data_IF_029153834445
#
_entry.id   IF_029153834445
#
_cell.length_a   1.000
_cell.length_b   1.000
_cell.length_c   1.000
_cell.angle_alpha   90.00
_cell.angle_beta   90.00
_cell.angle_gamma   90.00
#
_symmetry.space_group_name_H-M   'P 1'
#
loop_
_entity.id
_entity.type
_entity.pdbx_description
1 polymer ?
#
# COMPACT_ATOMS: atom_id res chain seq x y z
N UNK A 1 -15.20 24.78 32.26
CA UNK A 1 -13.68 24.33 31.62
C UNK A 1 -14.04 23.21 31.37
N UNK A 2 -14.56 22.81 30.05
CA UNK A 2 -14.38 21.65 29.60
C UNK A 2 -12.91 20.73 28.85
N UNK A 3 -12.28 20.07 29.01
CA UNK A 3 -11.51 19.80 28.45
C UNK A 3 -11.34 19.03 27.33
N UNK A 4 -11.75 19.29 25.81
CA UNK A 4 -11.75 18.86 25.06
C UNK A 4 -10.99 18.14 24.20
N UNK A 5 -10.66 16.80 24.65
CA UNK A 5 -9.75 15.24 24.47
C UNK A 5 -10.32 15.42 22.97
N UNK A 6 -9.91 15.74 21.78
CA UNK A 6 -9.73 15.76 20.39
C UNK A 6 -8.59 14.51 20.79
N UNK A 7 -9.31 13.38 20.48
CA UNK A 7 -8.25 12.21 20.35
C UNK A 7 -8.09 12.23 18.74
N UNK A 8 -7.24 12.95 18.20
CA UNK A 8 -6.61 12.68 16.91
C UNK A 8 -5.81 11.18 16.82
N UNK A 9 -7.04 10.26 16.35
CA UNK A 9 -6.48 8.70 16.02
C UNK A 9 -5.03 9.40 14.48
N UNK A 10 -3.97 9.50 14.87
CA UNK A 10 -3.13 9.84 13.62
C UNK A 10 -3.32 8.53 13.10
N UNK A 11 -4.06 8.59 12.05
CA UNK A 11 -3.75 7.47 10.98
C UNK A 11 -2.59 8.08 10.31
N UNK A 12 -1.45 7.48 10.54
CA UNK A 12 -0.72 7.32 9.87
C UNK A 12 -1.04 7.35 8.11
N UNK A 13 -0.72 8.43 7.31
CA UNK A 13 -0.82 8.29 6.34
C UNK A 13 -0.78 7.64 5.36
N UNK A 14 -0.98 6.73 4.49
CA UNK A 14 -0.84 5.24 3.81
C UNK A 14 -0.62 5.60 2.19
N UNK A 15 0.20 4.55 1.87
CA UNK A 15 0.38 4.94 0.26
C UNK A 15 -1.36 4.71 -0.33
N UNK A 16 -2.33 4.29 0.25
CA UNK A 16 -3.66 4.31 -0.59
C UNK A 16 -3.88 5.81 -0.40
N UNK A 17 -3.73 6.95 0.80
CA UNK A 17 -4.21 7.87 1.22
C UNK A 17 -3.45 8.45 -0.22
N UNK A 18 -2.13 8.75 -0.36
CA UNK A 18 -1.65 8.86 -1.47
C UNK A 18 -1.82 8.73 -2.93
N UNK A 19 -2.24 7.55 -3.53
CA UNK A 19 -2.69 7.85 -4.92
C UNK A 19 -4.11 7.71 -4.26
N UNK A 20 -4.85 8.13 -3.49
CA UNK A 20 -6.13 8.55 -3.84
C UNK A 20 -6.09 10.12 -4.04
N UNK A 21 -5.03 10.84 -3.39
CA UNK A 21 -4.86 12.67 -3.21
C UNK A 21 -4.75 12.41 -4.70
N UNK A 22 -3.46 11.98 -4.97
CA UNK A 22 -2.79 12.00 -6.53
C UNK A 22 -4.29 12.07 -7.45
N UNK A 23 -5.05 11.00 -7.74
CA UNK A 23 -6.09 10.41 -8.40
C UNK A 23 -7.04 11.61 -8.12
N UNK A 24 -7.60 11.92 -7.17
CA UNK A 24 -8.45 13.01 -6.57
C UNK A 24 -8.00 14.26 -7.03
N UNK A 25 -6.67 14.99 -6.83
CA UNK A 25 -6.31 15.90 -7.38
C UNK A 25 -5.91 16.29 -8.71
N UNK A 26 -5.74 15.24 -9.95
CA UNK A 26 -5.21 15.37 -11.10
C UNK A 26 -6.10 14.38 -11.25
N UNK A 27 -7.49 14.96 -11.93
CA UNK A 27 -8.40 13.83 -12.26
C UNK A 27 -8.74 14.46 -13.87
N UNK A 28 -7.95 15.45 -14.63
CA UNK A 28 -8.44 15.91 -15.62
C UNK A 28 -7.25 14.88 -16.84
N UNK A 29 -7.23 14.03 -16.44
CA UNK A 29 -6.25 13.06 -17.70
C UNK A 29 -4.65 13.83 -17.61
N UNK A 30 -4.22 14.08 -16.51
CA UNK A 30 -3.15 15.01 -16.62
C UNK A 30 -2.29 14.14 -16.80
N UNK A 31 -2.34 12.78 -16.74
CA UNK A 31 -0.81 11.85 -16.58
C UNK A 31 -1.22 10.70 -17.93
N UNK A 32 -2.39 11.06 -18.09
CA UNK A 32 -2.68 9.75 -19.52
C UNK A 32 -2.61 9.78 -20.62
N UNK A 33 -2.10 8.03 -20.53
CA UNK A 33 -1.05 7.48 -21.46
C UNK A 33 0.78 8.27 -21.17
N UNK A 34 1.14 8.57 -20.25
CA UNK A 34 2.19 9.18 -19.86
C UNK A 34 2.63 7.57 -18.70
N UNK A 35 3.91 7.52 -18.49
CA UNK A 35 4.50 6.95 -17.70
C UNK A 35 4.81 7.58 -16.57
N UNK A 36 4.40 7.39 -15.28
CA UNK A 36 5.05 8.38 -14.16
C UNK A 36 6.18 7.86 -13.19
N UNK A 37 7.28 8.67 -12.89
CA UNK A 37 8.38 8.70 -12.32
C UNK A 37 7.98 9.29 -10.81
N UNK A 38 8.48 8.04 -9.69
CA UNK A 38 8.39 9.44 -8.44
C UNK A 38 9.68 9.77 -8.19
N UNK A 39 9.82 10.46 -7.54
CA UNK A 39 11.13 11.39 -7.14
C UNK A 39 11.29 12.31 -6.25
N UNK A 40 12.27 12.98 -5.63
CA UNK A 40 11.44 13.59 -4.21
C UNK A 40 12.28 13.54 -2.95
N UNK A 41 12.55 13.96 -1.66
CA UNK A 41 12.77 13.38 -0.80
C UNK A 41 11.46 13.03 -0.04
N UNK A 42 10.36 13.31 -0.38
CA UNK A 42 8.62 12.56 -0.01
C UNK A 42 8.98 11.13 0.04
N UNK A 43 9.47 10.46 -1.57
CA UNK A 43 9.54 9.06 -2.00
C UNK A 43 10.36 8.15 -0.66
N UNK A 44 11.53 9.21 -0.42
CA UNK A 44 12.41 8.58 0.69
C UNK A 44 11.49 8.19 2.19
N UNK A 45 10.41 8.92 2.53
CA UNK A 45 9.40 8.40 3.30
C UNK A 45 8.65 7.11 3.14
N UNK A 46 8.58 6.78 2.04
CA UNK A 46 7.02 5.68 1.82
C UNK A 46 7.90 4.11 1.84
N UNK A 47 7.14 3.53 2.29
CA UNK A 47 7.79 2.06 2.61
C UNK A 47 7.71 1.47 1.28
N UNK A 48 8.04 0.11 1.26
CA UNK A 48 7.83 -0.47 -0.02
C UNK A 48 6.61 -0.90 -0.32
N UNK A 49 6.00 -1.21 0.86
CA UNK A 49 4.46 -1.72 0.89
C UNK A 49 3.60 -0.33 0.33
N UNK A 50 3.31 0.59 0.67
CA UNK A 50 3.60 1.95 0.17
C UNK A 50 3.84 2.81 -1.10
N UNK A 51 4.73 2.34 -1.33
CA UNK A 51 5.18 2.45 -2.98
C UNK A 51 4.27 1.22 -4.12
N UNK A 52 4.09 0.24 -3.92
CA UNK A 52 3.47 -0.88 -4.28
C UNK A 52 1.89 -0.43 -4.53
N UNK A 53 1.62 0.35 -3.41
CA UNK A 53 -0.12 0.44 -3.24
C UNK A 53 -0.26 2.14 -4.29
N UNK A 54 0.85 2.29 -4.23
CA UNK A 54 0.66 3.90 -5.26
C UNK A 54 1.04 3.22 -6.97
N UNK A 55 1.54 2.60 -7.06
CA UNK A 55 2.06 2.09 -8.59
C UNK A 55 1.21 1.26 -8.93
N UNK A 56 0.25 0.03 -7.96
CA UNK A 56 -0.74 -0.71 -8.73
C UNK A 56 -2.12 0.64 -9.08
N UNK A 57 -1.85 1.26 -7.82
CA UNK A 57 -3.47 2.25 -8.63
C UNK A 57 -2.78 2.95 -9.63
N UNK A 58 -1.99 3.48 -10.47
CA UNK A 58 -1.04 4.40 -10.95
C UNK A 58 -2.26 4.38 -12.51
N UNK A 59 -2.23 2.83 -12.79
CA UNK A 59 -2.88 2.68 -14.24
C UNK A 59 -5.08 3.72 -14.02
N UNK A 60 -4.91 3.58 -13.01
CA UNK A 60 -6.58 3.88 -12.31
C UNK A 60 -6.66 5.30 -12.34
N UNK A 61 -6.68 6.04 -13.09
CA UNK A 61 -6.07 7.69 -12.91
C UNK A 61 -5.27 8.21 -14.76
N UNK A 62 -4.94 7.19 -15.12
CA UNK A 62 -4.81 7.28 -16.59
C UNK A 62 -3.15 7.32 -17.20
N UNK A 63 -2.25 6.72 -16.13
CA UNK A 63 -1.17 6.70 -16.50
C UNK A 63 -0.86 5.04 -16.46
N UNK A 64 0.34 4.72 -17.63
CA UNK A 64 0.82 3.27 -18.26
C UNK A 64 1.35 2.59 -17.09
N UNK A 65 2.30 3.22 -16.49
CA UNK A 65 3.23 2.65 -14.97
C UNK A 65 3.46 3.68 -14.41
N UNK A 66 3.62 3.78 -12.87
CA UNK A 66 4.23 4.04 -11.87
C UNK A 66 5.53 3.10 -11.48
N UNK A 67 6.51 3.99 -11.70
CA UNK A 67 7.96 3.65 -11.67
C UNK A 67 8.46 4.55 -10.22
N UNK A 68 9.55 3.72 -9.36
CA UNK A 68 10.04 4.16 -8.15
C UNK A 68 11.36 4.39 -8.49
N UNK A 69 12.26 4.71 -7.93
CA UNK A 69 13.79 4.77 -8.02
C UNK A 69 14.24 4.14 -7.13
N UNK A 70 15.50 2.64 -7.14
CA UNK A 70 15.90 2.28 -6.35
C UNK A 70 16.77 2.56 -5.64
N UNK A 71 16.66 3.02 -4.36
CA UNK A 71 17.13 3.19 -3.19
C UNK A 71 17.26 2.85 -2.06
N UNK A 72 18.25 3.15 -0.52
CA UNK A 72 18.14 2.68 0.22
C UNK A 72 16.93 1.69 0.82
N UNK A 73 15.54 2.59 1.13
CA UNK A 73 14.40 1.51 1.24
C UNK A 73 14.05 0.49 0.45
N UNK A 74 14.51 0.42 -0.86
CA UNK A 74 14.88 -0.71 -2.07
C UNK A 74 15.28 -2.05 -1.70
N UNK A 75 16.89 -1.30 -1.62
CA UNK A 75 17.88 -2.18 -1.48
C UNK A 75 17.51 -3.07 -0.09
N UNK A 76 17.08 -2.33 1.45
CA UNK A 76 17.08 -2.71 2.32
C UNK A 76 16.22 -3.60 2.49
N UNK A 77 14.91 -3.93 1.34
CA UNK A 77 13.95 -4.71 1.37
C UNK A 77 14.06 -5.97 0.86
N UNK A 78 14.92 -5.30 -0.49
CA UNK A 78 15.36 -6.59 -1.07
C UNK A 78 16.62 -7.72 -0.73
N UNK A 79 17.31 -6.93 0.57
CA UNK A 79 18.47 -7.57 1.26
C UNK A 79 17.71 -8.66 2.34
N UNK A 80 16.83 -7.73 2.56
CA UNK A 80 15.55 -8.68 3.92
C UNK A 80 15.23 -9.81 2.94
N UNK A 81 14.48 -9.93 1.97
CA UNK A 81 13.86 -10.63 1.07
C UNK A 81 14.67 -11.81 0.88
N UNK A 82 15.92 -11.52 0.06
CA UNK A 82 16.70 -12.43 -0.46
C UNK A 82 17.43 -13.23 0.72
N UNK A 83 17.32 -12.66 2.05
CA UNK A 83 17.36 -13.38 3.23
C UNK A 83 16.67 -14.56 3.44
N UNK A 84 15.42 -13.78 3.38
CA UNK A 84 13.98 -14.66 3.68
C UNK A 84 13.57 -16.10 2.87
N UNK A 85 14.16 -15.76 1.32
CA UNK A 85 14.35 -16.94 0.40
C UNK A 85 15.26 -17.59 0.53
N UNK A 86 16.50 -17.16 1.36
CA UNK A 86 17.52 -18.35 1.32
C UNK A 86 17.14 -18.99 2.55
N UNK A 87 16.27 -18.73 3.30
CA UNK A 87 16.24 -19.55 4.52
C UNK A 87 14.87 -20.59 4.44
N UNK A 88 13.93 -19.92 3.64
CA UNK A 88 12.65 -20.91 2.85
C UNK A 88 13.12 -21.90 2.45
N UNK A 89 13.85 -21.79 1.22
CA UNK A 89 14.14 -22.24 -0.13
C UNK A 89 13.31 -22.74 -1.03
N UNK A 90 13.34 -23.11 -1.85
CA UNK A 90 11.79 -23.25 -3.10
C UNK A 90 10.71 -23.53 -2.53
N UNK A 91 9.92 -23.27 -3.46
CA UNK A 91 8.16 -23.28 -2.81
C UNK A 91 7.93 -24.34 -3.63
N UNK A 92 8.43 -25.27 -4.55
CA UNK A 92 8.24 -26.81 -4.94
C UNK A 92 7.39 -26.62 -6.32
N UNK A 93 7.70 -25.31 -6.44
CA UNK A 93 6.48 -24.94 -8.06
C UNK A 93 7.69 -24.82 -9.05
N UNK A 94 6.78 -25.24 -10.58
CA UNK A 94 7.84 -25.86 -11.77
C UNK A 94 8.93 -24.48 -11.69
N UNK A 95 8.66 -22.90 -11.12
CA UNK A 95 9.79 -22.17 -12.11
C UNK A 95 10.59 -22.20 -11.32
N UNK A 96 10.74 -23.02 -9.95
CA UNK A 96 11.58 -23.71 -9.07
C UNK A 96 12.99 -24.18 -10.40
N UNK A 97 12.70 -24.81 -11.00
CA UNK A 97 13.71 -25.29 -12.23
C UNK A 97 14.66 -24.12 -12.83
N UNK A 98 13.77 -23.18 -13.23
CA UNK A 98 14.33 -22.12 -13.32
C UNK A 98 15.76 -21.26 -11.96
N UNK A 99 16.50 -21.52 -11.92
CA UNK A 99 17.33 -20.77 -10.59
C UNK A 99 18.28 -19.50 -11.10
N UNK A 100 18.48 -19.13 -12.84
CA UNK A 100 19.19 -19.22 -13.28
C UNK A 100 18.70 -17.03 -12.94
N UNK A 101 17.81 -16.61 -12.41
CA UNK A 101 16.63 -15.67 -12.69
C UNK A 101 16.33 -14.98 -11.29
N UNK A 102 15.91 -15.81 -10.21
CA UNK A 102 15.79 -15.60 -8.89
C UNK A 102 16.45 -14.44 -8.24
N UNK A 103 15.60 -13.74 -7.18
CA UNK A 103 16.21 -12.99 -6.33
C UNK A 103 16.93 -13.79 -4.87
N UNK A 104 18.77 -12.77 -5.44
CA UNK A 104 19.27 -13.74 -4.44
C UNK A 104 20.14 -12.39 -3.82
N UNK A 105 21.14 -12.54 -2.94
CA UNK A 105 21.88 -11.89 -2.41
C UNK A 105 23.49 -11.10 -3.35
N UNK A 106 23.26 -11.36 -4.33
CA UNK A 106 24.57 -11.75 -5.06
C UNK A 106 24.08 -10.21 -6.26
N UNK A 107 22.21 -10.94 -6.61
CA UNK A 107 21.31 -10.07 -7.46
C UNK A 107 21.57 -8.41 -6.62
N UNK A 108 21.05 -8.68 -5.32
CA UNK A 108 21.21 -7.16 -4.71
C UNK A 108 22.19 -6.38 -4.76
N UNK A 109 23.51 -7.22 -4.66
CA UNK A 109 24.97 -6.52 -4.59
C UNK A 109 25.12 -5.66 -5.93
N UNK A 110 25.03 -6.74 -7.11
CA UNK A 110 25.04 -6.55 -8.23
C UNK A 110 24.27 -4.86 -8.54
N UNK A 111 22.84 -4.88 -7.81
CA UNK A 111 22.17 -3.57 -8.11
C UNK A 111 22.56 -2.65 -7.74
N UNK A 112 22.94 -2.42 -6.40
CA UNK A 112 23.35 -1.47 -5.46
C UNK A 112 24.78 -1.10 -6.42
N UNK A 113 25.76 -2.06 -6.98
CA UNK A 113 26.82 -1.40 -7.89
C UNK A 113 26.17 -0.37 -9.74
N UNK A 114 24.87 -0.98 -9.68
CA UNK A 114 24.75 -0.47 -11.12
C UNK A 114 22.74 -0.06 -10.84
N UNK A 115 22.61 0.96 -10.21
CA UNK A 115 21.70 1.53 -9.75
C UNK A 115 21.24 2.55 -11.21
N UNK A 116 19.60 1.72 -11.91
CA UNK A 116 19.62 2.59 -13.18
C UNK A 116 18.88 4.09 -12.28
N UNK A 117 19.52 5.18 -13.29
CA UNK A 117 19.17 6.63 -13.26
C UNK A 117 18.71 7.02 -14.35
N UNK A 118 17.86 8.32 -14.56
CA UNK A 118 17.57 8.95 -15.51
C UNK A 118 18.59 9.20 -16.09
N UNK A 119 19.05 9.31 -17.51
CA UNK A 119 20.44 10.05 -17.84
C UNK A 119 20.31 11.72 -17.58
N UNK A 120 21.36 12.25 -17.99
CA UNK A 120 21.28 13.80 -17.37
C UNK A 120 20.84 14.91 -18.36
N UNK A 121 20.57 14.29 -19.39
CA UNK A 121 19.67 15.21 -20.80
C UNK A 121 18.03 14.50 -20.78
N UNK A 122 17.48 13.60 -20.10
CA UNK A 122 16.36 13.02 -19.86
C UNK A 122 15.18 14.23 -19.54
N UNK A 123 14.34 14.19 -20.37
CA UNK A 123 13.09 14.94 -20.75
C UNK A 123 11.99 14.60 -19.80
N UNK A 124 11.17 14.91 -19.67
CA UNK A 124 10.26 14.90 -18.75
C UNK A 124 8.82 15.66 -19.58
N UNK A 125 7.95 15.41 -19.97
CA UNK A 125 6.35 15.39 -20.20
C UNK A 125 5.88 16.32 -19.87
N UNK A 126 6.21 16.37 -18.26
CA UNK A 126 4.94 17.30 -17.50
C UNK A 126 5.87 16.98 -15.83
N UNK A 127 5.85 18.18 -15.13
CA UNK A 127 6.46 17.81 -14.40
C UNK A 127 5.14 17.97 -12.84
N UNK A 128 4.78 17.48 -12.11
CA UNK A 128 4.03 17.57 -10.90
C UNK A 128 4.11 17.12 -9.71
N UNK A 129 4.37 19.06 -9.22
CA UNK A 129 5.14 19.03 -7.91
C UNK A 129 3.92 18.43 -6.31
N UNK A 130 3.65 17.54 -5.43
CA UNK A 130 2.67 17.17 -4.87
C UNK A 130 2.84 16.82 -3.47
N UNK A 131 2.41 17.89 -2.52
CA UNK A 131 3.22 17.98 -1.11
C UNK A 131 2.72 16.81 -0.09
N UNK A 132 3.21 15.74 0.23
CA UNK A 132 2.85 14.71 0.98
C UNK A 132 2.54 15.20 2.71
N UNK A 133 2.82 16.63 3.21
CA UNK A 133 2.37 17.26 4.00
C UNK A 133 0.57 17.70 4.39
N UNK A 134 0.06 17.86 2.90
CA UNK A 134 -1.25 17.99 2.95
C UNK A 134 -2.25 16.88 2.39
N UNK A 135 -1.86 15.32 2.41
CA UNK A 135 -2.35 14.42 2.31
C UNK A 135 -3.41 13.86 3.99
N UNK A 136 -4.35 13.82 4.00
CA UNK A 136 -5.11 13.62 4.75
C UNK A 136 -6.03 12.17 3.82
N UNK A 137 -6.67 11.26 5.29
CA UNK A 137 -7.31 10.01 4.62
C UNK A 137 -8.38 10.60 3.80
N UNK A 138 -8.76 9.82 2.77
CA UNK A 138 -9.45 10.06 1.76
C UNK A 138 -10.08 8.60 1.68
N UNK A 139 -11.58 8.38 1.32
CA UNK A 139 -12.62 7.86 0.46
C UNK A 139 -13.05 8.33 -0.75
N UNK A 140 -12.91 7.41 -1.89
CA UNK A 140 -13.15 7.12 -2.95
C UNK A 140 -14.61 6.34 -3.66
N UNK A 141 -14.99 7.13 -4.40
CA UNK A 141 -16.05 6.40 -5.03
C UNK A 141 -17.39 7.50 -4.84
N UNK A 142 -18.68 7.00 -4.99
CA UNK A 142 -18.99 5.55 -4.86
C UNK A 142 -18.96 5.30 -6.43
N UNK A 143 -18.83 6.02 -7.46
CA UNK A 143 -19.12 5.53 -8.94
C UNK A 143 -17.25 5.12 -9.64
N UNK A 144 -16.33 5.87 -9.35
CA UNK A 144 -15.12 6.43 -9.46
C UNK A 144 -13.93 6.36 -8.81
N UNK A 145 -12.99 6.21 -9.31
CA UNK A 145 -11.95 6.16 -8.36
C UNK A 145 -11.39 7.56 -7.92
N UNK A 146 -11.53 8.56 -9.46
CA UNK A 146 -11.22 9.69 -9.56
C UNK A 146 -12.21 10.85 -8.91
N UNK A 147 -13.53 10.20 -7.91
CA UNK A 147 -14.06 11.04 -6.81
C UNK A 147 -13.32 10.76 -5.25
N UNK A 148 -13.08 12.36 -4.77
CA UNK A 148 -12.19 11.69 -3.45
C UNK A 148 -12.97 12.48 -2.39
N UNK A 149 -13.76 12.03 -1.51
CA UNK A 149 -14.14 12.50 -0.38
C UNK A 149 -12.89 12.46 0.88
N UNK A 150 -12.85 13.73 1.95
CA UNK A 150 -12.26 13.51 3.02
C UNK A 150 -13.22 12.53 4.34
N UNK A 151 -11.85 11.70 5.03
CA UNK A 151 -12.70 10.90 6.07
C UNK A 151 -13.39 11.76 7.12
N UNK A 152 -13.05 12.84 7.24
CA UNK A 152 -14.03 13.85 7.80
C UNK A 152 -15.05 14.51 7.66
N UNK A 153 -15.18 14.26 5.97
CA UNK A 153 -16.69 15.00 5.49
C UNK A 153 -17.69 13.52 5.59
N UNK A 154 -16.95 11.97 4.78
CA UNK A 154 -17.36 11.10 4.79
C UNK A 154 -18.15 10.47 6.25
N UNK A 155 -17.27 11.04 7.36
CA UNK A 155 -18.28 10.76 8.45
C UNK A 155 -19.56 11.72 8.69
N UNK A 156 -19.32 13.08 8.45
CA UNK A 156 -20.90 13.76 8.44
C UNK A 156 -21.75 12.98 7.71
N UNK A 157 -21.39 12.18 6.57
CA UNK A 157 -22.20 11.92 5.30
C UNK A 157 -23.18 10.62 6.26
N UNK A 158 -22.23 9.65 6.83
CA UNK A 158 -22.98 8.68 8.31
C UNK A 158 -23.77 8.01 6.88
N UNK A 159 -22.59 7.61 6.05
CA UNK A 159 -23.66 6.39 4.89
C UNK A 159 -23.22 4.80 6.22
N UNK A 160 -24.31 4.37 5.84
CA UNK A 160 -24.60 3.04 6.27
C UNK A 160 -23.72 2.03 5.61
N UNK A 161 -22.96 1.34 6.34
CA UNK A 161 -22.24 0.43 6.01
C UNK A 161 -22.70 -1.01 5.98
N UNK A 162 -23.11 -1.90 5.01
CA UNK A 162 -23.29 -3.32 5.67
C UNK A 162 -22.09 -4.24 5.04
N UNK A 163 -21.35 -4.19 4.13
CA UNK A 163 -19.94 -4.53 3.98
C UNK A 163 -18.26 -3.88 4.34
N UNK A 164 -17.47 -4.38 4.99
CA UNK A 164 -16.10 -4.14 4.95
C UNK A 164 -15.47 -5.11 4.47
N UNK A 165 -14.13 -4.73 3.23
CA UNK A 165 -13.74 -5.78 2.77
C UNK A 165 -12.14 -5.44 3.06
N UNK A 166 -11.47 -5.73 3.63
CA UNK A 166 -9.83 -5.68 3.94
C UNK A 166 -9.03 -6.78 2.66
N UNK A 167 -9.17 -6.50 1.53
CA UNK A 167 -8.86 -7.28 0.63
C UNK A 167 -8.94 -7.10 -0.53
N UNK A 168 -7.17 -6.68 -1.24
CA UNK A 168 -7.32 -6.36 -2.78
C UNK A 168 -6.24 -6.35 -3.22
N UNK A 169 -5.92 -6.52 -4.73
CA UNK A 169 -4.93 -6.70 -4.92
C UNK A 169 -4.00 -5.04 -4.90
N UNK A 170 -4.30 -4.35 -4.45
CA UNK A 170 -3.39 -2.88 -3.66
C UNK A 170 -2.95 -3.12 -2.43
N UNK A 171 -3.89 -3.75 -1.79
CA UNK A 171 -2.89 -3.93 0.01
C UNK A 171 -3.16 -5.46 0.62
N UNK A 172 -3.66 -5.29 1.56
CA UNK A 172 -4.09 -6.53 2.29
C UNK A 172 -2.00 -7.48 2.54
N UNK A 173 -1.45 -6.52 2.46
CA UNK A 173 0.16 -6.50 3.19
C UNK A 173 0.40 -6.74 4.70
N UNK A 174 1.83 -7.26 5.35
CA UNK A 174 1.15 -7.50 6.90
C UNK A 174 0.98 -6.01 7.38
N UNK A 175 1.78 -4.71 6.84
CA UNK A 175 1.49 -3.12 7.54
C UNK A 175 0.16 -2.88 7.16
N UNK A 176 -0.69 -2.96 6.03
CA UNK A 176 -1.83 -3.30 5.94
C UNK A 176 -2.69 -3.89 7.40
N UNK A 177 -2.68 -5.41 7.48
CA UNK A 177 -3.28 -6.23 8.45
C UNK A 177 -3.00 -5.97 9.73
N UNK A 178 -1.55 -5.38 10.27
CA UNK A 178 -1.19 -4.96 11.55
C UNK A 178 -1.60 -3.79 11.27
N UNK A 179 -2.21 -2.42 10.36
CA UNK A 179 -2.91 -1.25 10.83
C UNK A 179 -4.47 -1.57 10.99
N UNK A 180 -5.09 -2.79 10.47
CA UNK A 180 -6.13 -3.01 10.61
C UNK A 180 -6.40 -3.56 11.90
N UNK A 181 -5.57 -4.45 12.49
CA UNK A 181 -5.87 -4.82 13.61
C UNK A 181 -5.83 -3.81 14.99
N UNK A 182 -4.54 -3.20 14.78
CA UNK A 182 -4.71 -2.15 16.03
C UNK A 182 -5.91 -1.15 15.93
N UNK A 183 -6.85 -0.58 14.82
CA UNK A 183 -8.03 -0.43 15.12
C UNK A 183 -8.78 -0.62 15.40
N UNK A 184 -9.02 -2.00 15.24
CA UNK A 184 -10.10 -3.25 15.66
C UNK A 184 -10.26 -3.84 16.80
N UNK A 185 -8.82 -3.83 17.25
CA UNK A 185 -8.03 -4.56 18.68
C UNK A 185 -9.14 -3.87 19.97
N UNK A 186 -9.72 -4.99 20.50
CA UNK A 186 -10.61 -4.84 21.78
C UNK A 186 -11.89 -4.31 21.66
N UNK A 187 -12.61 -4.21 19.70
CA UNK A 187 -13.90 -3.71 19.69
C UNK A 187 -14.21 -4.88 19.09
N UNK A 188 -15.85 -4.68 18.79
CA UNK A 188 -16.14 -6.08 17.65
C UNK A 188 -17.05 -4.65 16.50
N UNK A 189 -17.01 -5.83 15.60
CA UNK A 189 -17.65 -5.28 14.63
C UNK A 189 -19.11 -5.06 14.51
N UNK A 190 -19.63 -3.66 14.18
CA UNK A 190 -21.14 -3.54 14.42
C UNK A 190 -21.73 -4.37 13.76
N UNK A 191 -23.26 -4.45 14.45
CA UNK A 191 -24.47 -5.10 14.09
C UNK A 191 -24.85 -5.51 12.82
N UNK A 192 -25.10 -5.62 12.08
CA UNK A 192 -25.33 -6.18 10.48
C UNK A 192 -24.56 -5.72 9.45
N UNK A 193 -22.96 -5.58 10.05
CA UNK A 193 -22.15 -5.47 9.18
C UNK A 193 -21.16 -6.54 8.75
N UNK A 194 -20.84 -6.72 7.93
CA UNK A 194 -20.05 -7.68 7.68
C UNK A 194 -18.82 -7.49 7.26
N UNK A 195 -17.36 -8.24 7.99
CA UNK A 195 -16.05 -7.74 7.76
C UNK A 195 -15.34 -8.52 6.96
N UNK A 196 -15.37 -8.85 5.76
CA UNK A 196 -14.17 -9.70 5.38
C UNK A 196 -12.78 -9.53 5.11
N UNK A 197 -11.82 -10.12 5.70
CA UNK A 197 -10.62 -10.13 5.35
C UNK A 197 -9.47 -11.45 4.69
N UNK A 198 -8.76 -10.86 4.05
CA UNK A 198 -7.97 -11.73 3.18
C UNK A 198 -6.22 -11.30 3.23
N UNK A 199 -5.49 -12.13 3.53
CA UNK A 199 -4.34 -11.82 3.41
C UNK A 199 -3.67 -11.93 1.54
N UNK A 200 -2.61 -10.66 1.04
CA UNK A 200 -2.31 -10.64 0.12
C UNK A 200 -1.58 -12.41 -0.34
N UNK A 201 -1.08 -13.19 0.40
CA UNK A 201 -0.66 -14.63 0.36
C UNK A 201 0.03 -15.40 0.98
N UNK A 202 -0.47 -16.54 1.60
CA UNK A 202 -0.13 -17.85 2.23
C UNK A 202 0.71 -16.77 3.31
N UNK A 203 2.41 -16.39 2.74
CA UNK A 203 3.54 -15.78 4.03
C UNK A 203 3.04 -15.03 4.70
N UNK A 204 2.02 -14.21 3.75
CA UNK A 204 1.27 -12.65 4.93
C UNK A 204 0.82 -13.31 5.70
N UNK A 205 -0.23 -14.05 5.58
CA UNK A 205 -1.29 -14.65 6.66
C UNK A 205 -0.45 -15.58 7.66
N UNK A 206 0.50 -16.21 7.38
CA UNK A 206 1.39 -16.66 8.44
C UNK A 206 1.94 -15.66 9.10
N UNK A 207 2.76 -14.50 9.05
CA UNK A 207 3.24 -13.63 9.59
C UNK A 207 2.10 -12.99 10.74
N UNK A 208 0.91 -12.63 9.77
CA UNK A 208 0.07 -11.70 10.89
C UNK A 208 -0.68 -12.33 11.57
N UNK A 209 -0.69 -13.97 11.55
CA UNK A 209 -1.34 -14.99 12.84
C UNK A 209 0.49 -15.42 13.49
N UNK A 210 1.44 -15.00 13.63
CA UNK A 210 2.56 -15.33 14.01
C UNK A 210 2.99 -13.62 15.27
N UNK A 211 2.06 -12.60 14.57
CA UNK A 211 2.69 -11.37 15.45
C UNK A 211 1.00 -11.31 16.27
N UNK A 212 0.16 -11.70 16.15
CA UNK A 212 -1.44 -12.02 16.63
C UNK A 212 -2.08 -10.78 15.94
N UNK A 213 -1.88 -10.36 14.82
CA UNK A 213 -2.79 -9.36 14.25
C UNK A 213 -3.87 -10.08 13.61
N UNK A 214 -3.44 -11.13 13.17
CA UNK A 214 -4.57 -11.98 12.73
C UNK A 214 -5.75 -12.06 13.67
N UNK A 215 -5.11 -12.44 14.52
CA UNK A 215 -6.11 -12.90 15.77
C UNK A 215 -7.11 -11.78 16.47
N UNK A 216 -6.01 -10.93 16.21
CA UNK A 216 -7.00 -9.13 16.46
C UNK A 216 -8.45 -9.07 15.55
N UNK A 217 -8.16 -9.51 14.15
CA UNK A 217 -9.01 -9.26 13.47
C UNK A 217 -10.22 -10.16 13.30
N UNK A 218 -10.41 -11.87 14.06
CA UNK A 218 -10.46 -12.44 14.14
C UNK A 218 -11.84 -12.39 15.52
N UNK A 219 -10.95 -11.81 16.53
CA UNK A 219 -11.82 -12.08 17.77
C UNK A 219 -12.57 -10.31 17.45
N UNK A 220 -12.34 -9.61 16.66
CA UNK A 220 -13.64 -8.28 16.29
C UNK A 220 -14.69 -8.69 15.98
N UNK A 221 -14.64 -10.15 15.30
CA UNK A 221 -15.95 -9.93 13.85
C UNK A 221 -15.81 -10.58 12.44
N UNK A 222 -14.35 -10.27 12.24
CA UNK A 222 -13.73 -10.27 10.80
C UNK A 222 -14.42 -12.07 10.10
N UNK A 223 -14.90 -12.38 8.92
CA UNK A 223 -14.60 -13.30 8.29
C UNK A 223 -13.67 -13.63 7.42
N UNK A 224 -12.65 -14.26 7.85
CA UNK A 224 -11.59 -14.75 6.97
C UNK A 224 -11.73 -15.58 5.25
N UNK A 225 -10.92 -14.94 4.76
CA UNK A 225 -11.23 -15.59 3.24
C UNK A 225 -10.20 -15.96 2.88
N UNK A 226 -9.73 -17.35 2.24
CA UNK A 226 -8.61 -17.79 1.79
C UNK A 226 -7.49 -16.43 0.90
N UNK A 227 -6.25 -16.35 1.20
CA UNK A 227 -4.69 -15.84 0.49
C UNK A 227 -5.18 -16.38 -0.87
#
# INVERSE_FOLDING_TARGET
MGFFFVVILVISITGKDVILALAGYFNHDEVLNHAIEFTGDGVASLTIDQRLSIANMTTEWGALAGVFPIDSVLLKWLTTRAEYLKKRGPAGVPSDADASNRLDLQRVEVLKQNIPAADADAYYAKEIVFDLNKVQPYVSGPNTVKVMTSVNEMRRKKVKIHKAILVSCVNSRLEDIATAAKVVRGKKVAPGVEFYVAAASNEVQKRAEEAGYWQDLLEAGAIPLPP
#
